data_IF_266994662845
#
_entry.id   IF_266994662845
#
_cell.length_a   1.000
_cell.length_b   1.000
_cell.length_c   1.000
_cell.angle_alpha   90.00
_cell.angle_beta   90.00
_cell.angle_gamma   90.00
#
_symmetry.space_group_name_H-M   'P 1'
#
loop_
_entity.id
_entity.type
_entity.pdbx_description
1 polymer ?
#
# COMPACT_ATOMS: atom_id res chain seq x y z
N UNK A 1 11.77 -1.91 32.08
CA UNK A 1 11.50 -0.81 31.68
C UNK A 1 10.01 -0.63 30.87
N UNK A 2 9.52 0.63 31.21
CA UNK A 2 8.00 0.47 31.13
C UNK A 2 7.78 1.03 29.43
N UNK A 3 6.97 0.04 29.39
CA UNK A 3 6.37 0.44 27.58
C UNK A 3 5.39 1.35 27.95
N UNK A 4 5.63 2.47 27.39
CA UNK A 4 4.39 3.51 27.25
C UNK A 4 3.75 3.20 25.86
N UNK A 5 2.89 2.50 26.07
CA UNK A 5 1.65 2.49 25.59
C UNK A 5 0.53 3.66 25.63
N UNK A 6 1.20 4.66 24.35
CA UNK A 6 -0.15 5.51 24.20
C UNK A 6 -1.06 5.14 23.56
N UNK A 7 -2.18 5.86 24.11
CA UNK A 7 -3.18 4.89 23.20
C UNK A 7 -3.47 5.05 22.13
N UNK A 8 -2.80 6.81 21.74
CA UNK A 8 -3.32 7.30 19.99
C UNK A 8 -2.41 5.76 19.00
N UNK A 9 -1.78 4.70 19.06
CA UNK A 9 -1.09 3.94 18.58
C UNK A 9 -1.92 3.34 17.98
N UNK A 10 -3.21 2.34 19.30
CA UNK A 10 -4.09 1.83 18.94
C UNK A 10 -5.05 1.69 18.06
N UNK A 11 -5.32 3.36 17.61
CA UNK A 11 -5.94 3.76 16.55
C UNK A 11 -5.31 3.33 15.64
N UNK A 12 -3.99 3.98 15.39
CA UNK A 12 -3.23 3.61 13.92
C UNK A 12 -3.04 2.10 13.59
N UNK A 13 -3.26 1.53 14.25
CA UNK A 13 -3.29 -0.30 13.88
C UNK A 13 -4.79 -0.59 13.58
N UNK A 14 -5.74 -0.08 13.65
CA UNK A 14 -7.46 -0.50 13.08
C UNK A 14 -7.50 0.13 11.45
N UNK A 15 -6.14 1.79 11.77
CA UNK A 15 -6.72 2.42 11.00
C UNK A 15 -6.43 1.55 9.50
N UNK A 16 -4.91 1.01 9.68
CA UNK A 16 -4.22 0.11 9.06
C UNK A 16 -5.17 -1.22 8.15
N UNK A 17 -6.02 -1.28 8.96
CA UNK A 17 -6.80 -2.58 8.00
C UNK A 17 -7.72 -1.63 6.86
N UNK A 18 -8.06 -0.79 7.60
CA UNK A 18 -9.15 0.06 6.17
C UNK A 18 -8.36 0.63 5.46
N UNK A 19 -7.72 1.09 5.60
CA UNK A 19 -6.37 1.92 4.18
C UNK A 19 -6.27 0.36 3.37
N UNK A 20 -5.61 -0.49 3.51
CA UNK A 20 -5.63 -1.26 2.89
C UNK A 20 -6.98 -1.72 1.88
N UNK A 21 -8.04 -1.83 2.83
CA UNK A 21 -9.25 -2.18 2.21
C UNK A 21 -9.54 -1.35 1.30
N UNK A 22 -9.95 -0.18 1.34
CA UNK A 22 -10.18 0.85 0.45
C UNK A 22 -9.19 0.97 -0.47
N UNK A 23 -7.90 0.70 -0.43
CA UNK A 23 -6.80 0.95 -1.33
C UNK A 23 -7.07 -0.45 -2.62
N UNK A 24 -7.48 -1.28 -2.31
CA UNK A 24 -7.67 -2.66 -2.73
C UNK A 24 -8.98 -2.39 -4.06
N UNK A 25 -10.10 -1.45 -3.09
CA UNK A 25 -11.27 -1.22 -3.77
C UNK A 25 -10.97 -0.56 -4.67
N UNK A 26 -9.90 0.97 -4.56
CA UNK A 26 -9.47 1.70 -5.70
C UNK A 26 -9.02 1.07 -6.89
N UNK A 27 -8.28 -0.41 -6.48
CA UNK A 27 -7.28 -0.79 -7.60
C UNK A 27 -8.44 -2.28 -8.07
N UNK A 28 -9.49 -2.28 -7.95
CA UNK A 28 -10.57 -2.70 -8.25
C UNK A 28 -11.08 -2.05 -9.59
N UNK A 29 -11.15 -0.59 -9.19
CA UNK A 29 -12.07 0.26 -10.06
C UNK A 29 -11.20 0.34 -11.20
N UNK A 30 -9.73 0.64 -10.74
CA UNK A 30 -8.38 0.66 -11.81
C UNK A 30 -8.81 -0.50 -12.54
N UNK A 31 -8.73 -1.79 -12.15
CA UNK A 31 -9.16 -3.03 -12.85
C UNK A 31 -9.91 -2.93 -13.77
N UNK A 32 -11.11 -2.36 -13.52
CA UNK A 32 -12.50 -2.36 -14.09
C UNK A 32 -12.51 -1.21 -15.53
N UNK A 33 -11.18 -0.41 -15.02
CA UNK A 33 -11.42 0.66 -16.16
C UNK A 33 -10.14 0.10 -17.28
N UNK A 34 -9.17 -0.56 -17.16
CA UNK A 34 -7.94 -1.44 -18.21
C UNK A 34 -8.91 -2.26 -18.75
N UNK A 35 -9.84 -3.19 -17.61
CA UNK A 35 -10.43 -4.05 -19.01
C UNK A 35 -11.60 -3.28 -19.64
N UNK A 36 -12.04 -2.69 -19.22
CA UNK A 36 -12.96 -1.47 -20.11
C UNK A 36 -12.23 -0.81 -21.35
N UNK A 37 -11.05 -0.66 -20.93
CA UNK A 37 -10.61 -0.12 -22.17
C UNK A 37 -10.21 -1.06 -23.47
N UNK A 38 -9.41 -2.13 -22.54
CA UNK A 38 -9.40 -3.68 -23.81
C UNK A 38 -10.46 -3.96 -24.54
N UNK A 39 -11.27 -3.86 -24.27
CA UNK A 39 -12.77 -4.13 -24.73
C UNK A 39 -13.41 -3.32 -25.84
N UNK A 40 -12.93 -1.84 -25.26
CA UNK A 40 -13.58 -0.81 -25.99
C UNK A 40 -12.80 -0.51 -27.13
N UNK A 41 -11.75 -0.39 -26.66
CA UNK A 41 -10.27 0.65 -27.11
C UNK A 41 -10.25 1.89 -26.87
N UNK A 42 -11.49 2.51 -25.96
CA UNK A 42 -11.14 3.66 -26.01
C UNK A 42 -10.17 3.99 -24.46
N UNK A 43 -9.50 5.14 -24.84
CA UNK A 43 -8.31 5.39 -24.27
C UNK A 43 -8.30 6.15 -23.32
N UNK A 44 -9.67 6.79 -23.28
CA UNK A 44 -9.92 8.58 -22.73
C UNK A 44 -10.10 8.28 -21.19
N UNK A 45 -10.65 6.96 -20.53
CA UNK A 45 -10.39 6.54 -18.87
C UNK A 45 -9.02 6.29 -18.43
N UNK A 46 -7.93 6.27 -19.45
CA UNK A 46 -6.37 5.35 -18.46
C UNK A 46 -5.94 6.62 -17.86
N UNK A 47 -6.02 7.96 -18.03
CA UNK A 47 -5.57 8.72 -16.89
C UNK A 47 -6.16 9.02 -15.39
N UNK A 48 -7.65 8.78 -15.84
CA UNK A 48 -8.86 8.35 -15.20
C UNK A 48 -8.22 7.63 -13.80
N UNK A 49 -8.03 5.76 -14.65
CA UNK A 49 -7.03 4.96 -13.66
C UNK A 49 -6.06 5.24 -13.23
N UNK A 50 -4.61 5.97 -13.98
CA UNK A 50 -3.96 6.49 -13.00
C UNK A 50 -3.97 7.32 -11.74
N UNK A 51 -5.26 8.18 -12.21
CA UNK A 51 -5.49 8.97 -10.53
C UNK A 51 -6.05 7.62 -9.63
N UNK A 52 -6.39 6.90 -9.97
CA UNK A 52 -7.28 5.66 -9.04
C UNK A 52 -6.02 4.77 -8.19
N UNK A 53 -5.02 4.59 -8.60
CA UNK A 53 -3.45 3.45 -8.97
C UNK A 53 -3.13 4.74 -7.82
N UNK A 54 -2.90 5.91 -7.89
CA UNK A 54 -1.90 6.92 -7.47
C UNK A 54 -2.86 6.59 -6.12
N UNK A 55 -4.19 6.91 -6.03
CA UNK A 55 -5.06 6.71 -4.67
C UNK A 55 -4.99 5.96 -3.60
N UNK A 56 -5.10 4.37 -4.84
CA UNK A 56 -5.06 3.19 -3.58
C UNK A 56 -3.75 3.00 -3.26
N UNK A 57 -2.42 3.28 -3.76
CA UNK A 57 -1.41 2.94 -3.26
C UNK A 57 -0.57 3.76 -2.67
N UNK A 58 -1.32 5.21 -2.34
CA UNK A 58 -1.06 6.12 -1.48
C UNK A 58 -2.03 5.62 -0.11
N UNK A 59 -3.08 5.15 -0.47
CA UNK A 59 -4.15 4.36 0.98
C UNK A 59 -2.63 3.18 1.26
N UNK A 60 -2.59 2.34 0.47
CA UNK A 60 -1.62 1.51 1.05
C UNK A 60 -0.43 1.46 1.90
N UNK A 61 0.34 2.64 1.51
CA UNK A 61 1.82 2.89 2.30
C UNK A 61 1.40 3.69 3.53
N UNK A 62 -0.16 4.48 3.42
CA UNK A 62 -0.35 4.96 4.90
C UNK A 62 -0.87 3.55 5.70
N UNK A 63 -1.81 2.66 5.06
CA UNK A 63 -1.23 1.37 5.60
C UNK A 63 -0.64 0.93 6.38
N UNK A 64 0.99 0.72 5.42
CA UNK A 64 1.96 0.28 6.08
C UNK A 64 2.57 1.00 6.94
N UNK A 65 2.51 2.63 7.01
CA UNK A 65 3.03 3.23 7.96
C UNK A 65 2.37 2.42 9.28
N UNK A 66 1.10 1.96 9.52
CA UNK A 66 0.38 1.95 10.63
C UNK A 66 0.51 0.90 11.51
N UNK A 67 1.58 0.01 10.47
CA UNK A 67 2.36 -1.41 10.91
C UNK A 67 3.68 -0.75 11.71
N UNK A 68 4.13 0.07 11.79
CA UNK A 68 5.54 0.77 12.22
C UNK A 68 5.56 0.64 13.98
N UNK A 69 4.57 0.38 14.31
CA UNK A 69 4.44 0.57 15.85
C UNK A 69 4.75 -0.80 16.29
N UNK A 70 4.18 -1.71 15.70
CA UNK A 70 4.37 -3.36 16.20
C UNK A 70 5.72 -3.99 15.89
N UNK A 71 6.76 -3.18 14.37
CA UNK A 71 7.82 -3.68 14.26
C UNK A 71 9.38 -3.17 14.57
N UNK A 72 8.61 -1.52 15.39
CA UNK A 72 10.02 -0.73 15.92
C UNK A 72 10.28 -1.39 16.82
N UNK A 73 9.27 -1.78 17.48
CA UNK A 73 10.21 -2.29 18.75
C UNK A 73 10.78 -4.06 18.68
N UNK A 74 10.91 -4.60 17.70
CA UNK A 74 11.55 -6.10 17.13
C UNK A 74 12.56 -5.68 16.72
N UNK A 75 12.77 -4.63 15.55
CA UNK A 75 13.74 -4.58 13.75
C UNK A 75 13.75 -3.08 13.83
N UNK A 76 14.37 -1.89 14.90
CA UNK A 76 14.50 -0.72 14.61
C UNK A 76 15.20 -0.51 13.47
N UNK A 77 15.92 -1.00 12.59
CA UNK A 77 16.46 -0.08 11.24
C UNK A 77 15.51 -0.63 10.32
N UNK A 78 14.94 -1.69 9.90
CA UNK A 78 14.00 -2.03 8.85
C UNK A 78 12.92 -1.23 8.66
N UNK A 79 11.93 -1.09 10.38
CA UNK A 79 11.29 -0.50 10.38
C UNK A 79 11.14 1.17 10.15
N UNK A 80 12.49 1.75 10.44
CA UNK A 80 12.94 3.15 10.29
C UNK A 80 12.95 3.12 8.53
N UNK A 81 13.89 2.43 7.71
CA UNK A 81 14.03 2.79 6.52
C UNK A 81 12.67 2.35 5.86
N UNK A 82 11.63 1.46 6.02
CA UNK A 82 10.58 1.21 5.89
C UNK A 82 9.64 2.05 6.25
N UNK A 83 9.73 2.80 7.41
CA UNK A 83 8.82 4.56 7.19
C UNK A 83 9.16 5.43 6.35
N UNK A 84 10.37 6.02 5.87
CA UNK A 84 11.02 6.50 5.31
C UNK A 84 10.65 6.50 3.57
N UNK A 85 11.13 5.20 3.14
CA UNK A 85 10.41 4.82 1.79
C UNK A 85 8.89 5.25 1.82
N UNK A 86 7.97 4.90 2.72
CA UNK A 86 6.53 4.24 2.50
C UNK A 86 6.01 6.31 2.83
N UNK A 87 6.81 6.82 3.04
CA UNK A 87 6.57 7.94 3.57
C UNK A 87 7.30 8.97 1.84
N UNK A 88 7.99 8.63 1.17
CA UNK A 88 8.43 9.00 -0.04
C UNK A 88 7.30 8.52 -0.83
N UNK A 89 6.94 7.53 -1.09
CA UNK A 89 6.22 6.71 -2.01
C UNK A 89 4.01 7.34 -1.61
N UNK A 90 4.05 7.76 -0.28
CA UNK A 90 2.83 8.40 0.02
C UNK A 90 2.70 9.86 -0.50
N UNK A 91 3.90 10.72 -0.69
CA UNK A 91 4.39 11.89 -1.40
C UNK A 91 3.70 11.58 -2.73
N UNK A 92 4.93 10.80 -3.51
CA UNK A 92 4.85 10.51 -4.96
C UNK A 92 3.31 9.90 -5.00
N UNK A 93 2.63 8.76 -4.92
CA UNK A 93 1.46 8.71 -5.50
C UNK A 93 0.25 9.70 -4.83
N UNK A 94 0.31 10.25 -3.95
CA UNK A 94 -0.83 11.73 -3.65
C UNK A 94 -0.34 12.53 -4.73
N UNK A 95 0.77 13.04 -5.24
CA UNK A 95 1.13 14.34 -5.71
C UNK A 95 0.63 13.10 -7.34
N UNK A 96 1.07 12.30 -7.69
CA UNK A 96 0.65 11.12 -8.77
C UNK A 96 -0.90 11.07 -9.19
N UNK A 97 -1.77 10.83 -7.91
CA UNK A 97 -3.29 10.97 -8.00
C UNK A 97 -4.08 12.24 -8.67
N UNK A 98 -2.89 13.26 -7.91
CA UNK A 98 -3.53 14.49 -7.98
C UNK A 98 -3.43 14.94 -9.64
N UNK A 99 -2.32 14.84 -9.96
CA UNK A 99 -2.12 15.40 -11.40
C UNK A 99 -2.44 14.32 -12.40
N UNK A 100 -2.56 13.39 -12.05
CA UNK A 100 -3.40 12.48 -13.01
C UNK A 100 -5.03 12.85 -13.67
N UNK A 101 -5.61 13.11 -11.74
CA UNK A 101 -7.06 13.72 -11.58
C UNK A 101 -7.21 15.28 -12.61
N UNK A 102 -6.42 15.51 -12.20
CA UNK A 102 -5.83 17.37 -13.13
C UNK A 102 -5.83 17.48 -14.85
N UNK A 103 -5.38 16.76 -14.81
CA UNK A 103 -5.00 16.23 -16.38
C UNK A 103 -6.19 15.57 -17.00
N UNK A 104 -7.10 14.46 -16.57
CA UNK A 104 -8.17 13.73 -16.76
C UNK A 104 -9.35 14.83 -16.78
N UNK A 105 -9.21 16.06 -16.38
CA UNK A 105 -10.25 17.26 -16.15
C UNK A 105 -10.32 18.15 -17.21
N UNK A 106 -8.74 17.91 -17.92
CA UNK A 106 -8.27 18.86 -18.91
C UNK A 106 -7.56 19.96 -18.60
N UNK A 107 -7.51 20.03 -17.50
CA UNK A 107 -6.47 21.15 -16.77
C UNK A 107 -4.85 21.27 -17.12
N UNK A 108 -4.63 20.49 -18.06
CA UNK A 108 -3.06 20.22 -18.11
C UNK A 108 -2.66 19.68 -19.44
N UNK A 109 -3.80 20.07 -20.31
CA UNK A 109 -3.83 19.96 -21.98
C UNK A 109 -2.98 18.80 -22.69
N UNK A 110 -2.90 17.66 -21.84
CA UNK A 110 -2.09 16.21 -22.26
C UNK A 110 -0.49 16.50 -22.03
N UNK A 111 -0.10 17.68 -21.20
CA UNK A 111 1.54 17.24 -20.64
C UNK A 111 1.66 16.62 -19.80
N UNK A 112 0.83 15.41 -19.06
CA UNK A 112 1.35 14.67 -18.41
C UNK A 112 2.11 13.41 -18.40
N UNK A 113 2.49 13.13 -20.42
CA UNK A 113 3.26 11.98 -20.61
C UNK A 113 4.45 12.48 -20.12
N UNK A 114 5.05 13.61 -20.29
CA UNK A 114 6.31 14.14 -19.86
C UNK A 114 6.37 14.55 -18.56
N UNK A 115 5.41 14.38 -17.77
CA UNK A 115 5.33 14.46 -16.05
C UNK A 115 5.47 13.03 -15.51
N UNK A 116 4.90 12.28 -16.30
CA UNK A 116 4.88 10.52 -16.04
C UNK A 116 6.22 10.21 -15.15
N UNK A 117 7.21 9.89 -16.75
CA UNK A 117 8.11 9.38 -15.78
C UNK A 117 9.14 9.88 -14.94
N UNK A 118 8.86 11.37 -14.15
CA UNK A 118 9.83 12.00 -13.10
C UNK A 118 9.00 10.96 -12.27
N UNK A 119 7.88 10.64 -11.91
CA UNK A 119 7.29 9.39 -10.95
C UNK A 119 7.77 8.03 -10.15
N UNK A 120 8.40 7.40 -11.24
CA UNK A 120 8.92 6.23 -11.67
C UNK A 120 9.84 5.94 -10.58
N UNK A 121 11.19 6.55 -10.21
CA UNK A 121 11.97 6.69 -9.23
C UNK A 121 11.32 6.89 -7.34
N UNK A 122 10.31 7.40 -7.44
CA UNK A 122 9.77 7.61 -6.10
C UNK A 122 8.77 6.24 -5.76
N UNK A 123 8.27 5.95 -7.23
CA UNK A 123 7.28 4.84 -6.96
C UNK A 123 7.86 3.86 -6.68
N UNK A 124 9.32 3.51 -7.46
CA UNK A 124 10.13 2.46 -7.29
C UNK A 124 10.47 2.36 -5.58
N UNK A 125 11.45 3.37 -5.25
CA UNK A 125 11.70 3.64 -3.90
C UNK A 125 10.75 3.77 -2.74
N UNK A 126 9.62 4.28 -3.34
CA UNK A 126 8.56 4.44 -2.17
C UNK A 126 8.13 2.82 -1.87
N UNK A 127 7.25 2.30 -2.82
CA UNK A 127 6.59 0.99 -2.63
C UNK A 127 7.41 -0.02 -2.90
N UNK A 128 8.33 -0.17 -3.99
CA UNK A 128 8.89 -1.57 -3.09
C UNK A 128 9.83 -1.85 -2.25
N UNK A 129 10.51 -1.32 -2.22
CA UNK A 129 11.43 -0.55 -0.86
C UNK A 129 10.87 -0.55 0.57
N UNK A 130 9.70 -0.03 1.00
CA UNK A 130 9.10 0.33 1.79
C UNK A 130 8.13 -1.30 2.19
N UNK A 131 7.24 -2.13 0.87
CA UNK A 131 7.01 -3.35 1.26
C UNK A 131 7.71 -4.09 1.15
N UNK A 132 8.99 -4.26 0.86
CA UNK A 132 10.30 -4.88 1.53
C UNK A 132 10.14 -4.90 2.48
N UNK A 133 10.63 -3.99 2.93
CA UNK A 133 11.46 -3.26 4.35
C UNK A 133 10.59 -3.71 5.45
N UNK A 134 8.95 -3.88 5.61
CA UNK A 134 7.77 -4.15 6.40
C UNK A 134 7.45 -5.63 6.49
N UNK A 135 7.59 -5.92 4.97
CA UNK A 135 7.66 -7.61 4.69
C UNK A 135 8.84 -8.43 5.38
N UNK A 136 9.75 -8.18 4.79
CA UNK A 136 11.14 -8.66 5.35
C UNK A 136 11.47 -8.42 6.82
N UNK A 137 10.94 -7.52 7.48
CA UNK A 137 10.51 -7.16 9.13
C UNK A 137 9.27 -7.91 9.80
N UNK A 138 8.73 -8.09 9.05
CA UNK A 138 7.54 -9.29 9.47
C UNK A 138 7.51 -10.55 9.27
N UNK A 139 8.23 -11.13 8.39
CA UNK A 139 9.01 -12.28 8.48
C UNK A 139 10.46 -12.74 9.26
N UNK A 140 11.13 -11.56 9.46
CA UNK A 140 11.68 -11.58 10.78
C UNK A 140 11.62 -11.52 12.16
N UNK A 141 10.73 -10.77 12.27
CA UNK A 141 10.11 -10.78 13.50
C UNK A 141 9.06 -11.57 13.98
N UNK A 142 8.60 -12.09 15.43
CA UNK A 142 7.25 -12.80 15.40
C UNK A 142 6.22 -11.42 15.74
N UNK A 143 6.33 -10.34 15.42
CA UNK A 143 5.37 -9.11 15.61
C UNK A 143 4.46 -8.80 14.99
N UNK A 144 4.04 -9.91 13.94
CA UNK A 144 3.29 -10.49 13.07
C UNK A 144 3.00 -11.69 12.84
N UNK A 145 2.14 -12.11 11.83
CA UNK A 145 2.13 -13.44 11.11
C UNK A 145 3.15 -13.48 9.87
N UNK A 146 3.48 -14.84 9.92
CA UNK A 146 4.12 -14.85 8.71
C UNK A 146 3.34 -15.11 7.80
N UNK A 147 2.10 -14.99 7.21
CA UNK A 147 1.35 -14.65 6.41
C UNK A 147 1.14 -13.16 5.68
N UNK A 148 1.29 -12.42 6.69
CA UNK A 148 0.87 -11.25 6.52
C UNK A 148 2.68 -10.34 5.76
N UNK A 149 3.17 -10.83 6.42
CA UNK A 149 4.74 -10.96 5.91
C UNK A 149 4.75 -11.65 4.42
N UNK A 150 5.09 -12.49 4.27
CA UNK A 150 4.40 -13.26 2.93
C UNK A 150 3.81 -12.01 1.36
N UNK A 151 2.64 -11.58 2.38
CA UNK A 151 1.83 -11.29 1.74
C UNK A 151 1.96 -9.63 1.22
N UNK A 152 2.84 -8.42 2.05
CA UNK A 152 3.32 -7.35 2.19
C UNK A 152 4.35 -7.33 0.63
N UNK A 153 5.04 -8.58 0.75
CA UNK A 153 6.09 -9.24 -0.45
C UNK A 153 5.60 -8.83 -1.56
N UNK A 154 4.14 -9.19 -2.11
CA UNK A 154 3.44 -9.67 -3.27
C UNK A 154 3.16 -8.40 -4.23
N UNK A 155 2.51 -7.24 -3.06
CA UNK A 155 2.48 -5.97 -4.45
C UNK A 155 3.87 -5.28 -4.71
N UNK A 156 4.95 -5.74 -3.97
CA UNK A 156 6.19 -5.16 -4.26
C UNK A 156 6.74 -5.82 -5.61
N UNK A 157 6.59 -7.32 -5.41
CA UNK A 157 6.63 -7.86 -6.64
C UNK A 157 6.07 -7.49 -8.19
N UNK A 158 5.00 -7.34 -7.65
CA UNK A 158 3.55 -7.22 -9.16
C UNK A 158 4.46 -5.47 -9.25
N UNK A 159 4.20 -4.43 -8.95
CA UNK A 159 4.91 -3.28 -8.97
C UNK A 159 6.37 -2.82 -9.90
N UNK A 160 7.39 -4.06 -9.21
CA UNK A 160 8.65 -4.29 -9.54
C UNK A 160 8.46 -4.91 -10.94
N UNK A 161 7.92 -5.91 -11.14
CA UNK A 161 7.55 -6.59 -12.53
C UNK A 161 6.90 -5.51 -13.62
N UNK A 162 5.84 -4.69 -13.22
CA UNK A 162 5.41 -3.95 -13.94
C UNK A 162 6.54 -2.69 -14.43
N UNK A 163 7.35 -2.28 -13.87
CA UNK A 163 8.01 -1.30 -13.95
C UNK A 163 9.54 -1.91 -15.06
N UNK A 164 9.80 -3.24 -14.58
CA UNK A 164 10.59 -4.00 -15.42
C UNK A 164 10.15 -4.45 -16.55
N UNK A 165 8.84 -4.65 -16.66
CA UNK A 165 8.43 -4.28 -17.76
C UNK A 165 8.15 -3.44 -19.06
N UNK A 166 7.75 -2.13 -18.13
CA UNK A 166 7.65 -0.88 -19.00
C UNK A 166 9.13 -0.30 -19.30
N UNK A 167 10.14 -0.98 -18.85
CA UNK A 167 11.36 -0.49 -19.11
C UNK A 167 11.97 -1.19 -20.45
N UNK A 168 11.65 -2.62 -20.54
CA UNK A 168 11.79 -3.52 -21.64
C UNK A 168 10.65 -3.02 -23.14
N UNK A 169 10.16 -2.14 -22.83
CA UNK A 169 9.56 -1.92 -23.80
C UNK A 169 8.09 -2.97 -23.91
N UNK A 170 7.87 -4.18 -23.16
CA UNK A 170 6.77 -5.18 -23.29
C UNK A 170 5.64 -4.90 -22.84
N UNK A 171 4.93 -4.01 -23.37
CA UNK A 171 3.97 -3.36 -23.58
C UNK A 171 2.57 -4.24 -24.09
N UNK A 172 1.76 -4.92 -22.95
CA UNK A 172 0.66 -6.16 -22.95
C UNK A 172 -0.43 -5.53 -22.09
N UNK A 173 -1.77 -4.74 -22.42
CA UNK A 173 -2.60 -4.49 -21.48
C UNK A 173 -3.27 -5.47 -20.89
N UNK A 174 -3.38 -6.76 -21.21
CA UNK A 174 -4.05 -8.16 -20.63
C UNK A 174 -2.92 -8.48 -19.39
N UNK A 175 -1.75 -8.13 -19.26
CA UNK A 175 -0.50 -8.71 -18.12
C UNK A 175 -0.52 -7.04 -17.09
N UNK A 176 -1.12 -6.35 -18.24
CA UNK A 176 -1.48 -4.68 -16.87
C UNK A 176 -2.49 -5.42 -16.07
N UNK A 177 -3.83 -6.01 -16.96
CA UNK A 177 -4.75 -5.95 -16.00
C UNK A 177 -4.67 -7.18 -15.28
N UNK A 178 -3.42 -7.90 -15.42
CA UNK A 178 -3.46 -9.04 -14.24
C UNK A 178 -2.34 -8.46 -12.85
N UNK A 179 -1.89 -7.59 -13.01
CA UNK A 179 -0.79 -6.95 -12.53
C UNK A 179 -1.81 -6.11 -11.54
N UNK A 180 -2.61 -5.56 -11.99
CA UNK A 180 -3.79 -4.47 -11.20
C UNK A 180 -4.33 -5.61 -10.61
N UNK A 181 -5.21 -6.34 -10.98
CA UNK A 181 -6.21 -7.01 -10.38
C UNK A 181 -5.33 -8.28 -8.94
N UNK A 182 -3.80 -8.84 -9.17
CA UNK A 182 -2.72 -8.80 -8.63
C UNK A 182 -2.78 -8.33 -7.00
N UNK A 183 -2.36 -6.65 -7.35
CA UNK A 183 -2.50 -5.81 -6.55
C UNK A 183 -3.68 -5.80 -5.38
N UNK A 184 -4.66 -5.51 -6.20
CA UNK A 184 -6.31 -5.20 -5.68
C UNK A 184 -6.65 -6.71 -4.93
N UNK A 185 -6.49 -8.00 -5.62
CA UNK A 185 -6.25 -8.91 -3.89
C UNK A 185 -5.05 -8.81 -3.51
N UNK A 186 -3.91 -8.63 -3.35
CA UNK A 186 -3.12 -8.70 -2.24
C UNK A 186 -3.12 -7.42 -1.81
N UNK A 187 -3.84 -5.93 -1.38
CA UNK A 187 -4.23 -5.00 -0.76
C UNK A 187 -5.56 -5.35 0.16
N UNK A 188 -6.65 -6.05 -0.62
CA UNK A 188 -8.01 -6.42 0.18
C UNK A 188 -7.32 -8.01 1.40
N UNK A 189 -6.60 -8.68 1.09
CA UNK A 189 -5.66 -9.85 1.84
C UNK A 189 -5.54 -9.11 2.96
N UNK A 190 -4.09 -8.25 2.52
CA UNK A 190 -3.58 -7.61 3.66
C UNK A 190 -4.56 -7.36 4.44
N UNK A 191 -5.35 -6.41 4.29
CA UNK A 191 -6.57 -5.61 5.11
C UNK A 191 -7.45 -6.58 6.03
N UNK A 192 -7.66 -7.78 5.26
CA UNK A 192 -8.52 -8.75 5.67
C UNK A 192 -7.97 -9.35 6.79
N UNK A 193 -6.53 -9.79 6.91
CA UNK A 193 -5.48 -10.38 7.34
C UNK A 193 -5.39 -9.65 8.74
N UNK A 194 -5.42 -8.49 8.70
CA UNK A 194 -4.93 -7.36 9.47
C UNK A 194 -6.48 -7.39 10.18
N UNK A 195 -7.80 -7.07 9.93
CA UNK A 195 -8.20 -6.81 10.44
C UNK A 195 -9.22 -8.41 11.44
N UNK A 196 -8.77 -9.37 10.93
CA UNK A 196 -8.91 -10.51 11.76
C UNK A 196 -8.43 -10.73 12.77
N UNK A 197 -6.92 -10.62 12.45
CA UNK A 197 -6.23 -10.82 13.18
C UNK A 197 -6.22 -10.45 14.95
N UNK A 198 -5.87 -11.42 16.12
CA UNK A 198 -6.62 -11.36 17.42
C UNK A 198 -5.54 -10.43 18.22
N UNK A 199 -4.23 -10.10 17.80
CA UNK A 199 -3.35 -9.58 18.31
C UNK A 199 -3.71 -7.80 18.21
N UNK A 200 -4.77 -7.50 17.65
CA UNK A 200 -5.43 -5.92 17.59
C UNK A 200 -6.27 -6.01 18.76
N UNK A 201 -7.12 -6.90 18.95
CA UNK A 201 -8.38 -6.80 20.26
C UNK A 201 -7.81 -7.18 21.32
N UNK A 202 -6.53 -8.16 21.60
CA UNK A 202 -6.21 -8.36 22.63
C UNK A 202 -5.87 -7.65 24.07
N UNK A 203 -5.00 -6.62 23.40
CA UNK A 203 -4.31 -5.46 24.30
C UNK A 203 -5.19 -4.59 25.15
N UNK A 204 -6.42 -4.80 25.48
CA UNK A 204 -7.24 -4.14 25.81
C UNK A 204 -8.28 -4.92 27.22
N UNK A 205 -8.03 -6.10 27.33
CA UNK A 205 -8.42 -6.64 28.30
C UNK A 205 -7.51 -6.97 29.92
N UNK A 206 -7.23 -5.88 30.93
CA UNK A 206 -6.55 -6.23 32.11
C UNK A 206 -6.88 -7.58 32.62
N UNK A 207 -5.70 -8.17 32.84
CA UNK A 207 -5.64 -9.52 33.59
C UNK A 207 -6.28 -9.63 34.54
N UNK A 208 -7.21 -10.84 34.34
CA UNK A 208 -7.96 -11.31 35.03
C UNK A 208 -7.36 -11.92 36.55
N UNK A 209 -7.30 -10.66 37.69
CA UNK A 209 -6.21 -10.87 38.81
C UNK A 209 -5.86 -9.40 39.57
N UNK A 210 -6.19 -8.58 39.00
CA UNK A 210 -5.98 -7.21 39.83
C UNK A 210 -7.32 -6.78 40.51
N UNK A 211 -7.30 -7.66 41.29
CA UNK A 211 -8.38 -7.52 42.74
C UNK A 211 -7.62 -6.79 43.38
N UNK A 212 -7.77 -5.23 43.26
CA UNK A 212 -7.35 -4.27 44.49
C UNK A 212 -8.42 -4.60 45.96
N UNK A 213 -7.35 -4.98 47.10
CA UNK A 213 -7.98 -5.21 48.27
C UNK A 213 -7.40 -3.80 48.88
N UNK A 214 -8.44 -3.10 48.90
CA UNK A 214 -8.45 -2.23 50.39
C UNK A 214 -8.36 -2.59 51.54
#
# INVERSE_FOLDING_TARGET
MASVTKPQWGSFAKWSATAFLVAGLLMVVDAAIVATNIVTGEEGFLVLGQAFVGAAWTGALIGLLGLYPGLADRSRWLSRAGVVFAGIGVVTFAVMAVVSLVDYVGILAGEFDSIGVFFIPGVLVGSVLGFVAFGVASLWTDAYSRTLGVLLLVPAILVATNILRFVAGLEAATLTLAIVIGDALAMLAIGYVLRSSPQLSGRLEPAPGEVRHG
#
